data_IF_208659211376
#
_entry.id   IF_208659211376
#
_cell.length_a   1.000
_cell.length_b   1.000
_cell.length_c   1.000
_cell.angle_alpha   90.00
_cell.angle_beta   90.00
_cell.angle_gamma   90.00
#
_symmetry.space_group_name_H-M   'P 1'
#
loop_
_entity.id
_entity.type
_entity.pdbx_description
1 polymer ?
#
# COMPACT_ATOMS: atom_id res chain seq x y z
N UNK A 1 -85.44 -22.77 -6.82
CA UNK A 1 -84.27 -21.31 -6.80
C UNK A 1 -82.61 -21.74 -6.68
N UNK A 2 -82.10 -22.07 -7.51
CA UNK A 2 -80.64 -23.06 -7.61
C UNK A 2 -79.58 -21.98 -7.89
N UNK A 3 -78.82 -21.87 -6.79
CA UNK A 3 -77.74 -20.59 -6.37
C UNK A 3 -76.31 -21.31 -6.82
N UNK A 4 -75.42 -21.20 -8.03
CA UNK A 4 -74.79 -21.31 -8.52
C UNK A 4 -73.86 -20.78 -7.79
N UNK A 5 -72.40 -21.81 -7.30
CA UNK A 5 -71.39 -21.26 -6.44
C UNK A 5 -70.29 -20.50 -8.02
N UNK A 6 -70.21 -19.60 -7.66
CA UNK A 6 -69.06 -18.97 -9.32
C UNK A 6 -68.24 -19.17 -8.07
N UNK A 7 -66.95 -20.19 -9.29
CA UNK A 7 -65.70 -20.37 -8.29
C UNK A 7 -65.21 -18.81 -8.83
N UNK A 8 -64.71 -18.37 -7.88
CA UNK A 8 -63.46 -17.20 -7.89
C UNK A 8 -62.22 -18.00 -8.71
N UNK A 9 -62.00 -18.56 -9.91
CA UNK A 9 -60.05 -18.82 -10.21
C UNK A 9 -59.42 -17.62 -9.87
N UNK A 10 -58.23 -17.39 -8.66
CA UNK A 10 -57.87 -16.41 -8.41
C UNK A 10 -56.27 -16.61 -9.14
N UNK A 11 -56.06 -15.81 -9.92
CA UNK A 11 -55.03 -15.80 -11.05
C UNK A 11 -53.91 -15.16 -9.46
N UNK A 12 -52.92 -16.22 -9.19
CA UNK A 12 -52.01 -15.77 -8.76
C UNK A 12 -50.92 -15.58 -9.89
N UNK A 13 -51.03 -14.44 -10.08
CA UNK A 13 -49.60 -13.71 -10.82
C UNK A 13 -48.37 -14.04 -9.74
N UNK A 14 -47.53 -15.29 -9.96
CA UNK A 14 -46.35 -15.47 -9.49
C UNK A 14 -45.52 -14.08 -10.38
N UNK A 15 -45.38 -12.97 -9.37
CA UNK A 15 -44.10 -11.86 -10.23
C UNK A 15 -42.39 -12.87 -9.81
N UNK A 16 -42.56 -13.36 -10.62
CA UNK A 16 -40.72 -13.85 -10.52
C UNK A 16 -39.72 -12.80 -10.75
N UNK A 17 -39.54 -11.97 -10.02
CA UNK A 17 -38.51 -11.24 -9.67
C UNK A 17 -37.25 -11.71 -10.27
N UNK A 18 -37.12 -12.02 -11.15
CA UNK A 18 -35.76 -12.49 -12.09
C UNK A 18 -35.14 -11.52 -11.81
N UNK A 19 -33.83 -11.58 -10.88
CA UNK A 19 -32.44 -10.98 -9.92
C UNK A 19 -31.89 -10.99 -11.88
N UNK A 20 -31.57 -9.98 -13.01
CA UNK A 20 -30.35 -10.41 -14.01
C UNK A 20 -29.10 -10.63 -12.98
N UNK A 21 -28.79 -11.77 -12.97
CA UNK A 21 -27.81 -12.11 -13.11
C UNK A 21 -26.56 -11.49 -13.75
N UNK A 22 -26.14 -10.83 -13.75
CA UNK A 22 -24.94 -10.33 -14.67
C UNK A 22 -23.84 -11.13 -14.49
N UNK A 23 -23.88 -12.48 -15.33
CA UNK A 23 -22.66 -12.81 -16.18
C UNK A 23 -21.52 -12.41 -16.33
N UNK A 24 -20.02 -12.11 -15.76
CA UNK A 24 -19.10 -11.70 -15.90
C UNK A 24 -18.79 -10.16 -15.23
N UNK A 25 -19.53 -9.65 -14.33
CA UNK A 25 -19.13 -8.69 -13.20
C UNK A 25 -17.81 -9.53 -12.57
N UNK A 26 -17.21 -8.80 -12.95
CA UNK A 26 -15.79 -8.94 -12.23
C UNK A 26 -15.82 -8.30 -10.53
N UNK A 27 -15.59 -8.98 -9.63
CA UNK A 27 -15.69 -8.27 -8.61
C UNK A 27 -14.63 -7.50 -8.74
N UNK A 28 -15.16 -5.94 -8.15
CA UNK A 28 -13.86 -5.29 -7.92
C UNK A 28 -13.02 -5.31 -7.10
N UNK A 29 -11.44 -5.63 -7.54
CA UNK A 29 -10.30 -5.55 -6.64
C UNK A 29 -10.76 -4.71 -5.21
N UNK A 30 -10.48 -4.92 -3.87
CA UNK A 30 -10.48 -4.32 -2.84
C UNK A 30 -9.74 -3.22 -2.93
N UNK A 31 -9.50 -2.03 -2.59
CA UNK A 31 -8.80 -0.87 -2.29
C UNK A 31 -7.39 -1.71 -1.50
N UNK A 32 -6.02 -1.24 -2.07
CA UNK A 32 -4.95 -1.68 -1.59
C UNK A 32 -3.87 -0.69 -1.65
N UNK A 33 -3.01 -0.46 -0.78
CA UNK A 33 -2.40 0.39 -0.89
C UNK A 33 -1.08 0.06 -1.81
N UNK A 34 -0.38 1.08 -2.29
CA UNK A 34 0.85 0.87 -3.15
C UNK A 34 2.14 1.45 -2.67
N UNK A 35 3.23 1.00 -1.56
CA UNK A 35 4.33 1.84 -0.99
C UNK A 35 5.46 2.21 -2.23
N UNK A 36 5.75 3.43 -2.66
CA UNK A 36 6.93 3.85 -3.40
C UNK A 36 7.84 4.46 -3.10
N UNK A 37 9.04 4.20 -2.71
CA UNK A 37 10.23 5.44 -2.59
C UNK A 37 10.47 6.20 -3.86
N UNK A 38 9.73 7.33 -3.47
CA UNK A 38 9.81 8.27 -4.43
C UNK A 38 11.17 8.83 -4.44
N UNK A 39 11.83 8.96 -3.18
CA UNK A 39 13.10 10.08 -3.03
C UNK A 39 14.07 9.39 -1.52
N UNK A 40 15.54 9.80 -2.10
CA UNK A 40 16.17 9.50 -0.59
C UNK A 40 17.22 10.50 -0.58
N UNK A 41 16.85 11.35 0.78
CA UNK A 41 17.48 12.42 0.64
C UNK A 41 18.38 12.57 1.86
N UNK A 42 20.40 11.94 1.49
CA UNK A 42 21.07 12.26 2.71
C UNK A 42 21.13 13.96 3.34
N UNK A 43 20.97 14.45 4.32
CA UNK A 43 21.06 15.45 5.50
C UNK A 43 22.13 15.82 6.22
N UNK A 44 22.81 14.47 6.54
CA UNK A 44 24.19 14.63 7.01
C UNK A 44 24.72 13.42 7.02
N UNK A 45 25.76 13.27 7.53
CA UNK A 45 26.90 12.30 7.59
C UNK A 45 26.01 10.97 9.20
N UNK A 46 25.15 11.06 9.35
CA UNK A 46 24.10 10.57 9.96
C UNK A 46 22.52 10.35 9.50
N UNK A 47 22.30 10.94 8.96
CA UNK A 47 20.52 11.32 8.74
C UNK A 47 20.03 10.98 7.40
N UNK A 48 19.07 10.75 6.72
CA UNK A 48 18.40 10.35 5.96
C UNK A 48 16.88 10.46 5.84
N UNK A 49 16.54 11.26 4.92
CA UNK A 49 14.97 11.87 4.87
C UNK A 49 14.79 10.78 3.36
N UNK A 50 13.66 9.87 4.06
CA UNK A 50 13.18 9.20 2.65
C UNK A 50 11.60 9.40 2.91
N UNK A 51 11.43 9.84 1.00
CA UNK A 51 9.78 10.55 0.71
C UNK A 51 9.47 8.63 0.19
N UNK A 52 8.43 8.14 1.19
CA UNK A 52 7.51 7.35 0.65
C UNK A 52 6.17 8.08 0.33
N UNK A 53 5.48 7.21 -0.79
CA UNK A 53 4.85 7.71 -1.50
C UNK A 53 3.82 6.27 -1.49
N UNK A 54 1.99 6.44 -1.47
CA UNK A 54 1.40 5.41 -1.32
C UNK A 54 0.55 5.54 -2.85
N UNK A 55 0.80 4.92 -4.15
CA UNK A 55 0.26 4.92 -5.04
C UNK A 55 -0.75 4.77 -5.58
N UNK A 56 -1.43 3.53 -4.82
CA UNK A 56 -2.34 2.55 -3.95
C UNK A 56 -3.82 3.31 -4.21
N UNK A 57 -4.72 2.81 -4.33
CA UNK A 57 -6.09 3.63 -4.25
C UNK A 57 -6.89 3.43 -2.46
N UNK A 58 -5.95 2.75 -1.63
CA UNK A 58 -6.04 2.45 -0.30
C UNK A 58 -5.38 2.75 0.95
N UNK A 59 -5.71 2.92 1.60
CA UNK A 59 -4.78 4.14 2.44
C UNK A 59 -3.88 2.61 3.25
N UNK A 60 -2.61 2.76 3.45
CA UNK A 60 -1.89 2.15 3.89
C UNK A 60 -1.96 2.29 5.84
N UNK A 61 -1.68 0.70 6.26
CA UNK A 61 -1.21 0.79 8.15
C UNK A 61 -0.17 1.29 8.13
N UNK A 62 0.47 1.68 9.34
CA UNK A 62 1.88 1.57 9.31
C UNK A 62 2.53 0.95 9.46
N UNK A 63 4.02 1.13 9.00
CA UNK A 63 4.81 0.00 8.55
C UNK A 63 6.23 0.30 9.03
N UNK A 64 6.94 -0.53 8.62
CA UNK A 64 8.80 0.41 8.25
C UNK A 64 9.20 0.06 7.45
N UNK A 65 10.36 1.46 6.76
CA UNK A 65 11.44 1.24 6.08
C UNK A 65 13.00 0.53 6.78
N UNK A 66 13.31 -0.02 6.20
CA UNK A 66 14.64 -1.04 6.33
C UNK A 66 15.53 -0.08 5.38
N UNK A 67 16.48 0.27 5.95
CA UNK A 67 17.53 0.81 5.52
C UNK A 67 19.01 -0.57 5.76
N UNK A 68 19.36 -0.77 4.48
CA UNK A 68 20.70 -1.80 4.57
C UNK A 68 21.83 -0.61 4.21
N UNK A 69 22.84 -0.31 4.52
CA UNK A 69 24.18 0.32 4.58
C UNK A 69 25.42 -0.40 4.32
N UNK A 70 26.32 -0.79 3.21
CA UNK A 70 27.23 -1.36 3.21
C UNK A 70 28.70 -1.02 2.89
N UNK A 71 29.74 -0.84 3.86
CA UNK A 71 29.51 -1.10 5.04
C UNK A 71 28.49 -0.87 5.94
N UNK A 72 27.94 -1.55 6.82
CA UNK A 72 27.57 -0.76 7.84
C UNK A 72 26.49 -1.90 8.67
N UNK A 73 25.63 -2.22 8.36
CA UNK A 73 24.33 -2.86 8.99
C UNK A 73 23.01 -2.27 8.65
N UNK A 74 22.14 -2.97 8.70
CA UNK A 74 20.66 -2.97 8.85
C UNK A 74 19.84 -2.49 9.96
N UNK A 75 19.24 -1.45 9.71
CA UNK A 75 18.69 -0.55 10.32
C UNK A 75 16.87 -0.14 10.19
N UNK A 76 16.13 -0.26 11.11
CA UNK A 76 14.65 -0.14 10.82
C UNK A 76 13.80 1.44 11.35
N UNK A 77 13.09 1.69 10.09
CA UNK A 77 12.98 3.69 10.85
C UNK A 77 11.05 3.31 10.61
N UNK A 78 10.56 4.05 11.46
CA UNK A 78 9.40 3.68 11.45
C UNK A 78 8.32 4.83 10.19
N UNK A 79 7.38 4.18 9.88
CA UNK A 79 6.38 4.57 8.53
C UNK A 79 5.07 5.00 9.02
N UNK A 80 4.84 6.21 9.29
CA UNK A 80 3.49 6.40 9.49
C UNK A 80 2.72 5.78 8.73
N UNK A 81 1.11 5.78 8.74
CA UNK A 81 -0.32 5.30 7.81
C UNK A 81 0.06 6.75 6.80
N UNK A 82 -0.45 5.98 5.67
CA UNK A 82 -0.23 6.95 4.57
C UNK A 82 -1.66 6.64 3.53
N UNK A 83 -2.62 7.73 3.46
CA UNK A 83 -3.25 7.98 2.87
C UNK A 83 -3.19 7.34 1.45
N UNK A 84 -4.17 6.95 0.43
CA UNK A 84 -4.17 6.82 -0.99
C UNK A 84 -3.94 7.76 -1.94
N UNK A 85 -2.98 8.13 -2.45
CA UNK A 85 -2.31 9.09 -2.87
C UNK A 85 -1.28 10.35 -2.35
N UNK A 86 -1.40 9.51 -0.95
CA UNK A 86 -0.88 10.57 0.11
C UNK A 86 1.03 9.98 -0.23
N UNK A 87 1.83 11.22 0.77
CA UNK A 87 3.29 11.04 1.02
C UNK A 87 3.61 10.97 2.72
N UNK A 88 4.72 10.82 2.67
CA UNK A 88 5.45 10.57 4.54
C UNK A 88 6.89 10.79 3.74
N UNK A 89 7.58 11.62 4.85
CA UNK A 89 8.57 11.81 5.10
C UNK A 89 8.95 11.15 5.95
N UNK A 90 10.13 10.31 5.62
CA UNK A 90 10.58 9.09 7.00
C UNK A 90 12.03 9.19 7.18
N UNK A 91 12.19 9.30 8.55
CA UNK A 91 13.40 10.21 8.68
C UNK A 91 14.60 8.72 8.93
N UNK A 92 15.62 8.63 9.30
CA UNK A 92 16.47 7.77 8.97
C UNK A 92 17.56 7.87 9.73
N UNK A 93 17.90 7.56 10.59
CA UNK A 93 19.63 7.80 11.51
C UNK A 93 20.29 6.33 11.45
N UNK A 94 21.07 6.43 10.94
CA UNK A 94 22.59 5.94 10.75
C UNK A 94 23.04 5.84 12.10
N UNK A 95 23.38 4.65 13.27
CA UNK A 95 24.21 4.98 14.61
C UNK A 95 25.83 5.38 14.44
N UNK A 96 25.96 5.50 13.20
CA UNK A 96 27.57 5.69 12.37
C UNK A 96 27.49 7.26 11.32
N UNK A 97 28.82 7.58 11.16
CA UNK A 97 28.77 8.73 9.97
C UNK A 97 29.18 7.92 8.85
N UNK A 98 28.46 8.01 7.92
CA UNK A 98 28.77 8.03 6.71
C UNK A 98 29.92 7.61 5.75
N UNK A 99 30.49 7.35 5.29
CA UNK A 99 31.59 7.41 4.45
C UNK A 99 31.19 7.42 3.21
N UNK A 100 32.23 8.06 2.50
CA UNK A 100 32.15 8.51 1.04
C UNK A 100 31.33 7.51 0.23
N UNK A 101 30.61 6.71 -0.37
CA UNK A 101 30.22 5.99 -1.19
C UNK A 101 29.93 4.59 -0.75
N UNK A 102 29.27 4.67 0.26
CA UNK A 102 28.39 3.90 0.45
C UNK A 102 27.41 3.77 -0.16
N UNK A 103 27.08 2.14 -0.36
CA UNK A 103 26.02 1.80 -0.89
C UNK A 103 24.52 1.62 0.55
N UNK A 104 23.76 2.53 0.59
CA UNK A 104 22.17 2.62 0.78
C UNK A 104 21.36 1.59 0.12
N UNK A 105 20.40 0.67 0.20
CA UNK A 105 19.44 0.11 0.40
C UNK A 105 18.55 0.27 1.18
N UNK A 106 17.04 0.31 0.52
CA UNK A 106 16.22 1.12 1.21
C UNK A 106 14.84 0.48 0.85
N UNK A 107 14.09 0.11 1.74
CA UNK A 107 12.84 -0.80 1.48
C UNK A 107 11.75 -0.77 2.27
N UNK A 108 10.43 -0.51 1.74
CA UNK A 108 9.75 0.12 2.70
C UNK A 108 8.82 -1.19 2.88
N UNK A 109 8.02 -1.75 3.93
CA UNK A 109 7.18 -2.57 4.20
C UNK A 109 8.07 -4.16 3.67
N UNK A 110 9.28 -3.95 4.37
CA UNK A 110 10.32 -5.28 4.28
C UNK A 110 9.49 -6.89 4.34
N UNK A 111 8.80 -7.09 5.21
CA UNK A 111 8.59 -8.31 5.97
C UNK A 111 7.04 -8.37 5.33
N UNK A 112 6.52 -7.62 3.98
CA UNK A 112 5.32 -7.89 3.44
C UNK A 112 4.36 -7.64 4.55
N UNK A 113 4.05 -6.91 5.41
CA UNK A 113 3.02 -7.23 6.85
C UNK A 113 2.08 -6.31 6.22
N UNK A 114 1.74 -5.53 5.47
CA UNK A 114 0.57 -4.79 5.06
C UNK A 114 0.75 -5.69 3.21
N UNK A 115 -0.76 -6.00 2.89
CA UNK A 115 -1.11 -6.55 1.54
C UNK A 115 -0.49 -5.56 0.84
N UNK A 116 0.18 -5.17 -0.52
CA UNK A 116 0.17 -4.03 -1.23
C UNK A 116 0.17 -4.25 -2.14
N UNK A 117 -0.93 -3.68 -3.77
CA UNK A 117 -0.93 -4.00 -5.06
C UNK A 117 0.19 -4.37 -5.90
N UNK A 118 1.64 -3.87 -5.39
CA UNK A 118 2.90 -4.52 -5.77
C UNK A 118 3.82 -4.23 -4.88
N UNK A 119 4.87 -5.28 -4.74
CA UNK A 119 5.86 -4.98 -3.86
C UNK A 119 7.52 -4.75 -5.00
N UNK A 120 7.38 -4.68 -5.93
CA UNK A 120 8.47 -4.60 -7.21
C UNK A 120 9.18 -3.14 -7.18
N UNK A 121 8.21 -2.50 -6.36
CA UNK A 121 8.79 -1.13 -6.23
C UNK A 121 9.07 0.38 -4.96
N UNK A 122 8.61 -1.23 -4.11
CA UNK A 122 9.26 -0.62 -2.77
C UNK A 122 10.71 -0.86 -1.90
N UNK A 123 11.50 -0.71 -3.34
CA UNK A 123 12.85 -0.55 -3.21
C UNK A 123 13.65 0.53 -3.71
N UNK A 124 15.06 0.82 -3.17
CA UNK A 124 15.66 2.32 -4.17
C UNK A 124 17.03 1.81 -3.49
N UNK A 125 18.20 2.13 -4.50
CA UNK A 125 19.43 2.30 -3.74
C UNK A 125 20.07 3.18 -4.10
N UNK A 126 20.68 3.78 -2.91
CA UNK A 126 21.29 5.42 -3.13
C UNK A 126 22.84 5.14 -2.61
N UNK A 127 23.55 6.27 -2.85
CA UNK A 127 24.63 5.98 -2.53
C UNK A 127 25.17 7.38 -1.38
N UNK A 128 26.20 7.25 0.13
CA UNK A 128 26.32 8.50 0.72
C UNK A 128 27.13 9.57 -0.05
N UNK A 129 26.47 10.64 -0.20
CA UNK A 129 27.02 11.83 -0.80
C UNK A 129 28.40 12.11 0.07
N UNK A 130 29.38 12.77 -0.65
CA UNK A 130 30.76 12.65 0.16
C UNK A 130 31.51 14.34 0.86
N UNK A 131 29.96 15.15 0.65
CA UNK A 131 30.14 16.46 1.25
C UNK A 131 29.88 15.94 2.60
N UNK A 132 29.57 14.98 3.06
CA UNK A 132 29.04 14.58 4.71
C UNK A 132 29.67 13.98 5.28
N UNK A 133 31.15 13.83 4.79
CA UNK A 133 31.94 13.05 5.27
C UNK A 133 33.21 13.60 6.43
#
# INVERSE_FOLDING_TARGET
>A
MKIHPRSFLGIVIALALACPIIAGAKTPKPPAPDLVIEKTTQTSSTFWIVKVKNTGNGDSAPTTLKMVATPGGSYSCPVAAIKAGGTADVPCRMPFKAKANMRCEFTVNPDKAITEASYTNNRTVSSTNPKFN
#
